data_IF_567339028421
#
_entry.id   IF_567339028421
#
_cell.length_a   1.000
_cell.length_b   1.000
_cell.length_c   1.000
_cell.angle_alpha   90.00
_cell.angle_beta   90.00
_cell.angle_gamma   90.00
#
_symmetry.space_group_name_H-M   'P 1'
#
loop_
_entity.id
_entity.type
_entity.pdbx_description
1 polymer ?
#
# COMPACT_ATOMS: atom_id res chain seq x y z
N UNK A 1 9.72 96.63 0.95
CA UNK A 1 10.87 97.57 0.48
C UNK A 1 10.79 98.52 -0.38
N UNK A 2 10.89 99.39 -0.42
CA UNK A 2 11.87 100.22 -1.18
C UNK A 2 10.98 100.54 -2.99
N UNK A 3 10.46 101.08 -3.18
CA UNK A 3 9.76 102.15 -4.48
C UNK A 3 10.90 103.32 -4.83
N UNK A 4 10.52 103.42 -6.32
CA UNK A 4 11.28 104.99 -6.79
C UNK A 4 10.77 105.08 -7.89
N UNK A 5 9.11 106.07 -8.47
CA UNK A 5 8.80 107.37 -8.55
C UNK A 5 9.76 107.97 -9.26
N UNK A 6 8.99 109.01 -9.96
CA UNK A 6 9.10 110.21 -10.74
C UNK A 6 8.58 110.38 -12.17
N UNK A 7 7.00 111.60 -11.56
CA UNK A 7 6.74 112.66 -11.66
C UNK A 7 7.71 113.92 -12.27
N UNK A 8 6.83 114.59 -12.84
CA UNK A 8 6.79 116.05 -13.27
C UNK A 8 5.65 116.36 -14.21
N UNK A 9 4.10 116.98 -14.22
CA UNK A 9 3.84 118.01 -13.81
C UNK A 9 4.53 119.33 -14.23
N UNK A 10 3.77 120.92 -14.85
CA UNK A 10 2.55 121.02 -14.85
C UNK A 10 1.80 122.27 -15.93
N UNK A 11 0.76 122.60 -15.79
CA UNK A 11 0.16 123.85 -15.94
C UNK A 11 0.06 124.85 -17.00
N UNK A 12 0.03 126.10 -17.96
CA UNK A 12 -1.62 126.55 -17.90
C UNK A 12 -1.92 127.82 -18.86
N UNK A 13 -3.25 127.85 -19.19
CA UNK A 13 -3.61 128.59 -20.09
C UNK A 13 -3.05 130.28 -19.74
N UNK A 14 -3.86 130.45 -21.02
CA UNK A 14 -3.63 132.31 -21.56
C UNK A 14 -5.07 132.65 -21.95
N UNK A 15 -5.62 134.19 -21.90
CA UNK A 15 -6.91 134.35 -22.53
C UNK A 15 -7.10 135.42 -22.75
N UNK A 16 -7.83 135.85 -23.68
CA UNK A 16 -8.42 137.44 -23.54
C UNK A 16 -7.76 138.39 -24.71
N UNK A 17 -8.03 139.47 -25.55
CA UNK A 17 -9.61 139.79 -25.54
C UNK A 17 -9.38 141.48 -26.26
N UNK A 18 -10.71 141.71 -26.55
CA UNK A 18 -11.08 143.12 -26.92
C UNK A 18 -10.16 144.12 -27.66
N UNK A 19 -10.86 145.30 -28.56
CA UNK A 19 -12.10 145.70 -28.95
C UNK A 19 -12.09 147.25 -29.36
N UNK A 20 -12.77 147.73 -30.01
CA UNK A 20 -13.26 148.87 -30.26
C UNK A 20 -12.08 149.97 -30.31
N UNK A 21 -12.77 151.40 -31.44
CA UNK A 21 -13.89 152.48 -31.26
C UNK A 21 -13.60 153.28 -32.33
N UNK A 22 -15.29 154.05 -32.94
CA UNK A 22 -14.76 155.30 -32.98
C UNK A 22 -14.41 156.03 -33.83
N UNK A 23 -14.85 156.97 -34.47
CA UNK A 23 -16.48 157.89 -34.91
C UNK A 23 -15.75 159.27 -35.93
N UNK A 24 -17.07 159.95 -36.51
CA UNK A 24 -16.39 160.96 -36.82
C UNK A 24 -16.94 161.32 -38.80
N UNK A 25 -17.14 161.99 -39.51
CA UNK A 25 -18.56 163.27 -39.98
C UNK A 25 -18.01 164.48 -40.01
N UNK A 26 -18.54 165.16 -40.71
CA UNK A 26 -19.00 166.22 -41.92
C UNK A 26 -17.18 167.21 -42.59
N UNK A 27 -17.66 167.98 -43.12
CA UNK A 27 -18.31 168.34 -44.40
C UNK A 27 -17.57 169.36 -44.97
N UNK A 28 -18.05 169.12 -46.39
CA UNK A 28 -18.03 170.29 -47.66
C UNK A 28 -17.15 170.84 -47.41
N UNK A 29 -16.59 171.26 -48.98
CA UNK A 29 -16.64 172.58 -50.02
C UNK A 29 -16.27 172.11 -51.65
N UNK A 30 -16.90 172.79 -52.28
CA UNK A 30 -16.63 172.37 -53.88
C UNK A 30 -15.44 172.04 -54.83
N UNK A 31 -16.00 171.54 -55.77
CA UNK A 31 -15.30 171.58 -57.18
C UNK A 31 -13.62 171.10 -57.94
N UNK A 32 -14.31 169.63 -57.81
CA UNK A 32 -13.41 168.41 -58.71
C UNK A 32 -14.18 167.56 -59.00
N UNK A 33 -15.29 167.16 -58.89
CA UNK A 33 -16.47 165.98 -59.37
C UNK A 33 -16.49 165.34 -60.45
N UNK A 34 -15.28 164.85 -61.39
CA UNK A 34 -14.69 163.96 -62.28
C UNK A 34 -13.94 162.57 -61.88
N UNK A 35 -13.28 162.81 -61.22
CA UNK A 35 -11.55 161.99 -60.29
C UNK A 35 -12.34 160.78 -59.41
N UNK A 36 -13.58 161.27 -58.77
CA UNK A 36 -13.71 160.40 -57.20
C UNK A 36 -14.65 159.17 -58.02
N UNK A 37 -15.07 158.91 -58.65
CA UNK A 37 -15.41 157.14 -59.15
C UNK A 37 -15.13 156.76 -59.41
N UNK A 38 -13.77 156.67 -60.56
CA UNK A 38 -12.83 155.74 -60.59
C UNK A 38 -11.71 155.05 -59.18
N UNK A 39 -11.35 155.93 -58.22
CA UNK A 39 -10.84 156.46 -57.00
C UNK A 39 -11.88 154.66 -56.25
N UNK A 40 -13.08 155.20 -56.21
CA UNK A 40 -14.03 154.01 -55.30
C UNK A 40 -14.16 152.47 -56.12
N UNK A 41 -14.23 152.60 -57.37
CA UNK A 41 -14.14 151.15 -58.17
C UNK A 41 -12.71 150.24 -57.93
N UNK A 42 -11.74 150.96 -57.81
CA UNK A 42 -10.24 150.55 -57.38
C UNK A 42 -10.02 149.95 -56.32
N UNK A 43 -10.62 150.93 -55.33
CA UNK A 43 -11.37 150.27 -53.35
C UNK A 43 -12.03 148.95 -53.49
N UNK A 44 -12.44 149.01 -54.17
CA UNK A 44 -13.49 147.71 -54.67
C UNK A 44 -13.05 146.57 -54.96
N UNK A 45 -11.86 146.84 -55.84
CA UNK A 45 -11.50 145.69 -56.77
C UNK A 45 -9.96 145.65 -55.47
N UNK A 46 -9.57 146.46 -54.90
CA UNK A 46 -8.85 145.95 -53.84
C UNK A 46 -9.09 145.22 -52.68
N UNK A 47 -10.70 145.20 -52.12
CA UNK A 47 -11.19 144.71 -51.16
C UNK A 47 -11.12 143.25 -51.33
N UNK A 48 -12.46 143.24 -53.06
CA UNK A 48 -12.28 141.80 -53.50
C UNK A 48 -10.64 141.42 -53.32
N UNK A 49 -9.63 141.41 -54.13
CA UNK A 49 -8.38 141.21 -53.96
C UNK A 49 -8.02 140.17 -52.68
N UNK A 50 -8.17 141.23 -51.61
CA UNK A 50 -7.99 141.35 -50.27
C UNK A 50 -8.42 139.83 -49.29
N UNK A 51 -9.79 139.78 -49.64
CA UNK A 51 -10.61 138.66 -49.39
C UNK A 51 -10.24 137.30 -49.91
N UNK A 52 -10.27 137.68 -51.39
CA UNK A 52 -9.63 136.40 -51.93
C UNK A 52 -8.11 136.09 -51.33
N UNK A 53 -7.31 136.73 -51.28
CA UNK A 53 -5.73 136.34 -50.48
C UNK A 53 -6.08 135.93 -49.32
N UNK A 54 -6.87 136.31 -48.52
CA UNK A 54 -6.97 136.09 -47.24
C UNK A 54 -7.62 134.37 -47.37
N UNK A 55 -8.76 133.52 -48.12
CA UNK A 55 -9.14 132.72 -48.58
C UNK A 55 -8.33 131.86 -48.64
N UNK A 56 -7.29 132.52 -49.76
CA UNK A 56 -6.08 131.28 -50.20
C UNK A 56 -5.36 131.41 -48.69
N UNK A 57 -5.14 132.47 -47.45
CA UNK A 57 -4.01 132.21 -46.80
C UNK A 57 -4.81 130.79 -46.17
N UNK A 58 -6.02 131.12 -45.61
CA UNK A 58 -6.82 130.03 -44.88
C UNK A 58 -7.06 128.71 -45.52
N UNK A 59 -6.94 128.54 -46.77
CA UNK A 59 -6.89 127.13 -47.91
C UNK A 59 -5.62 126.29 -47.75
N UNK A 60 -4.65 127.43 -47.52
CA UNK A 60 -3.41 126.68 -47.18
C UNK A 60 -2.96 126.37 -46.02
N UNK A 61 -3.30 127.44 -44.96
CA UNK A 61 -3.67 126.50 -43.53
C UNK A 61 -4.28 125.45 -43.19
N UNK A 62 -5.10 124.96 -43.66
CA UNK A 62 -5.84 123.96 -43.98
C UNK A 62 -5.25 122.50 -44.43
N UNK A 63 -4.38 122.98 -45.48
CA UNK A 63 -3.78 122.64 -46.37
C UNK A 63 -2.91 122.07 -45.30
N UNK A 64 -1.66 122.67 -44.62
CA UNK A 64 -0.77 122.32 -44.04
C UNK A 64 -1.48 121.86 -43.01
N UNK A 65 -1.99 121.95 -42.19
CA UNK A 65 -2.63 120.80 -41.28
C UNK A 65 -3.25 119.89 -41.65
N UNK A 66 -4.00 119.38 -42.65
CA UNK A 66 -4.41 118.02 -43.14
C UNK A 66 -2.78 117.41 -43.98
N UNK A 67 -1.65 117.93 -44.11
CA UNK A 67 -0.24 117.52 -44.38
C UNK A 67 0.13 117.31 -43.14
N UNK A 68 -0.02 117.54 -42.18
CA UNK A 68 0.91 117.72 -40.79
C UNK A 68 0.23 116.37 -40.30
N UNK A 69 -1.14 116.24 -40.30
CA UNK A 69 -2.01 115.33 -39.87
C UNK A 69 -1.75 113.83 -40.62
N UNK A 70 -1.73 113.86 -41.98
CA UNK A 70 -0.99 112.82 -42.79
C UNK A 70 0.21 112.26 -42.59
N UNK A 71 1.14 113.28 -42.44
CA UNK A 71 2.30 113.07 -41.71
C UNK A 71 2.32 112.39 -40.69
N UNK A 72 1.78 113.05 -39.59
CA UNK A 72 1.73 112.27 -37.90
C UNK A 72 0.97 110.27 -38.54
N UNK A 73 -0.42 110.83 -39.03
CA UNK A 73 -0.42 109.59 -39.13
C UNK A 73 0.63 108.12 -39.80
N UNK A 74 1.19 108.65 -40.85
CA UNK A 74 2.34 107.90 -41.45
C UNK A 74 3.18 107.82 -41.08
N UNK A 75 4.06 108.52 -39.98
CA UNK A 75 5.13 108.25 -38.82
C UNK A 75 4.53 107.02 -37.95
N UNK A 76 3.01 107.30 -37.56
CA UNK A 76 2.53 106.29 -36.54
C UNK A 76 2.60 105.00 -37.21
N UNK A 77 1.59 105.01 -38.06
CA UNK A 77 1.66 103.58 -38.47
C UNK A 77 2.53 102.89 -39.29
N UNK A 78 3.88 104.09 -40.06
CA UNK A 78 5.01 103.19 -40.04
C UNK A 78 5.61 103.16 -38.70
N UNK A 79 5.72 103.40 -37.84
CA UNK A 79 6.12 102.92 -36.24
C UNK A 79 5.44 101.76 -35.96
N UNK A 80 4.06 101.62 -35.75
CA UNK A 80 3.19 100.37 -35.24
C UNK A 80 3.74 99.06 -36.27
N UNK A 81 3.70 99.64 -37.53
CA UNK A 81 4.70 98.33 -38.68
C UNK A 81 5.62 97.78 -38.61
N UNK A 82 6.45 98.56 -38.04
CA UNK A 82 7.64 98.00 -37.46
C UNK A 82 7.82 97.65 -36.28
N UNK A 83 6.86 98.10 -35.31
CA UNK A 83 6.86 97.30 -34.18
C UNK A 83 5.91 95.94 -34.46
N UNK A 84 5.22 96.05 -35.22
CA UNK A 84 4.15 94.61 -35.34
C UNK A 84 5.70 93.37 -35.78
N UNK A 85 5.98 93.88 -37.04
CA UNK A 85 7.32 93.13 -37.92
C UNK A 85 8.32 92.65 -36.80
N UNK A 86 8.57 93.83 -35.52
CA UNK A 86 9.28 93.02 -34.52
C UNK A 86 8.49 91.94 -33.32
N UNK A 87 7.51 92.53 -33.26
CA UNK A 87 6.73 91.21 -32.28
C UNK A 87 6.49 89.73 -32.77
N UNK A 88 6.48 90.07 -34.48
CA UNK A 88 6.24 88.88 -35.28
C UNK A 88 7.50 88.32 -35.44
N UNK A 89 8.70 88.76 -35.64
CA UNK A 89 10.31 88.55 -35.40
C UNK A 89 10.37 87.73 -33.86
N UNK A 90 9.61 88.06 -32.52
CA UNK A 90 10.16 87.63 -31.42
C UNK A 90 9.08 86.56 -31.39
N UNK A 91 8.13 86.29 -32.04
CA UNK A 91 6.73 85.44 -31.67
C UNK A 91 7.48 84.55 -32.35
N UNK A 92 8.06 84.15 -33.68
CA UNK A 92 8.77 83.46 -34.44
C UNK A 92 10.06 83.00 -33.55
N UNK A 93 11.12 84.00 -32.99
CA UNK A 93 12.12 83.36 -32.19
C UNK A 93 11.71 82.24 -31.37
N UNK A 94 10.70 82.67 -30.10
CA UNK A 94 9.81 82.15 -29.51
C UNK A 94 9.32 80.59 -29.46
N UNK A 95 8.81 80.80 -30.81
CA UNK A 95 8.28 79.12 -31.49
C UNK A 95 9.63 78.25 -31.90
N UNK A 96 10.40 78.73 -31.96
CA UNK A 96 12.05 77.99 -32.39
C UNK A 96 12.51 77.09 -31.10
N UNK A 97 12.12 78.45 -30.15
CA UNK A 97 12.71 78.29 -28.97
C UNK A 97 12.28 76.69 -28.72
N UNK A 98 10.64 77.07 -28.40
CA UNK A 98 10.11 75.68 -27.91
C UNK A 98 10.06 74.60 -28.96
N UNK A 99 10.40 74.58 -30.09
CA UNK A 99 10.85 73.50 -31.17
C UNK A 99 11.74 72.82 -30.61
N UNK A 100 12.75 73.33 -30.43
CA UNK A 100 14.24 73.19 -29.64
C UNK A 100 14.06 72.15 -28.63
N UNK A 101 13.63 73.07 -27.66
CA UNK A 101 13.43 72.53 -26.29
C UNK A 101 12.44 71.52 -26.34
N UNK A 102 11.27 71.14 -27.50
CA UNK A 102 10.34 69.94 -27.30
C UNK A 102 11.42 68.70 -28.04
N UNK A 103 11.80 68.97 -29.04
CA UNK A 103 12.76 68.30 -29.64
C UNK A 103 14.18 67.58 -28.48
N UNK A 104 14.41 68.62 -27.58
CA UNK A 104 15.55 67.85 -26.82
C UNK A 104 14.68 66.75 -25.42
N UNK A 105 13.24 67.66 -25.12
CA UNK A 105 12.91 66.80 -24.33
C UNK A 105 12.40 65.35 -25.05
N UNK A 106 11.93 65.28 -26.23
CA UNK A 106 11.71 64.06 -27.48
C UNK A 106 12.75 63.09 -27.02
N UNK A 107 14.26 63.77 -27.14
CA UNK A 107 15.25 62.69 -27.03
C UNK A 107 15.58 62.72 -25.59
N UNK A 108 15.29 63.45 -24.24
CA UNK A 108 15.58 62.60 -22.96
C UNK A 108 14.69 61.73 -22.73
N UNK A 109 13.04 61.60 -23.13
CA UNK A 109 12.07 60.50 -23.40
C UNK A 109 12.47 59.40 -23.41
N UNK A 110 12.99 59.73 -25.12
CA UNK A 110 13.44 58.34 -26.07
C UNK A 110 14.52 57.48 -25.30
N UNK A 111 15.49 58.58 -24.50
CA UNK A 111 16.69 57.99 -23.86
C UNK A 111 16.05 56.93 -22.28
N UNK A 112 15.38 57.79 -21.71
CA UNK A 112 14.25 57.30 -20.47
C UNK A 112 14.22 55.94 -20.82
N UNK A 113 13.05 55.46 -21.87
CA UNK A 113 12.45 54.70 -22.24
C UNK A 113 13.51 53.52 -22.58
N UNK A 114 14.58 53.85 -23.16
CA UNK A 114 16.02 52.79 -24.15
C UNK A 114 16.41 52.28 -22.53
N UNK A 115 16.79 53.33 -21.73
CA UNK A 115 17.57 52.77 -20.29
C UNK A 115 17.02 51.82 -19.74
N UNK A 116 14.84 52.21 -19.58
CA UNK A 116 14.00 51.44 -18.55
C UNK A 116 13.68 50.00 -19.40
N UNK A 117 13.99 50.17 -20.98
CA UNK A 117 13.92 48.80 -21.41
C UNK A 117 14.75 47.65 -21.06
N UNK A 118 16.29 48.37 -21.38
CA UNK A 118 17.53 47.79 -21.11
C UNK A 118 17.85 47.17 -19.62
N UNK A 119 17.58 48.03 -18.51
CA UNK A 119 17.35 47.98 -16.97
C UNK A 119 15.92 46.82 -17.05
N UNK A 120 15.14 46.32 -17.59
CA UNK A 120 14.06 45.27 -17.78
C UNK A 120 14.65 44.00 -18.22
N UNK A 121 14.91 44.35 -19.11
CA UNK A 121 15.97 43.29 -19.82
C UNK A 121 16.91 42.39 -19.25
N UNK A 122 18.16 43.15 -18.71
CA UNK A 122 18.95 43.03 -17.49
C UNK A 122 18.27 42.19 -16.41
N UNK A 123 17.28 42.98 -15.46
CA UNK A 123 16.52 41.81 -14.70
C UNK A 123 15.87 40.89 -15.20
N UNK A 124 15.02 40.54 -16.22
CA UNK A 124 14.79 39.65 -16.63
C UNK A 124 15.63 38.36 -16.92
N UNK A 125 17.10 38.88 -17.48
CA UNK A 125 18.14 38.06 -17.56
C UNK A 125 18.46 37.41 -16.36
N UNK A 126 18.84 37.79 -15.47
CA UNK A 126 19.24 38.56 -13.66
C UNK A 126 18.68 37.01 -13.61
N UNK A 127 16.93 37.26 -13.55
CA UNK A 127 16.24 36.30 -13.05
C UNK A 127 15.86 34.70 -13.65
N UNK A 128 16.48 34.49 -14.83
CA UNK A 128 16.43 33.51 -15.61
C UNK A 128 17.47 33.00 -15.43
N UNK A 129 18.64 33.45 -14.82
CA UNK A 129 20.07 32.85 -14.53
C UNK A 129 19.98 32.41 -13.64
N UNK A 130 19.16 32.85 -12.08
CA UNK A 130 19.22 32.35 -11.32
C UNK A 130 18.00 31.74 -10.51
N UNK A 131 17.07 31.40 -11.63
CA UNK A 131 16.30 30.51 -11.55
C UNK A 131 17.25 29.47 -12.53
N UNK A 132 17.60 29.22 -13.42
CA UNK A 132 18.65 28.01 -14.07
C UNK A 132 19.30 27.34 -12.92
N UNK A 133 20.14 28.15 -12.10
CA UNK A 133 20.82 28.04 -11.23
C UNK A 133 20.09 27.48 -10.24
N UNK A 134 19.46 28.03 -9.66
CA UNK A 134 18.47 27.17 -8.34
C UNK A 134 18.31 26.34 -8.68
N UNK A 135 17.72 25.86 -10.31
CA UNK A 135 17.03 24.52 -10.55
C UNK A 135 18.09 23.33 -10.91
N UNK A 136 19.61 23.72 -11.70
CA UNK A 136 20.95 22.78 -11.35
C UNK A 136 20.74 22.29 -9.72
N UNK A 137 20.94 23.28 -9.05
CA UNK A 137 21.54 23.24 -7.88
C UNK A 137 20.65 21.85 -7.24
N UNK A 138 19.23 21.83 -7.46
CA UNK A 138 18.07 20.92 -7.10
C UNK A 138 18.58 20.02 -7.57
N UNK A 139 19.03 19.69 -8.79
CA UNK A 139 18.34 19.07 -9.84
C UNK A 139 20.44 18.07 -9.44
N UNK A 140 21.29 19.10 -8.86
CA UNK A 140 22.68 18.14 -8.21
C UNK A 140 22.11 17.35 -7.15
N UNK A 141 21.62 18.29 -6.38
CA UNK A 141 21.01 17.64 -4.85
C UNK A 141 20.24 16.48 -5.23
N UNK A 142 19.32 16.13 -5.71
CA UNK A 142 18.65 15.20 -6.24
C UNK A 142 19.23 14.17 -6.92
N UNK A 143 20.23 14.25 -7.87
CA UNK A 143 21.38 13.51 -8.21
C UNK A 143 22.28 12.68 -6.89
N UNK A 144 22.62 13.59 -6.10
CA UNK A 144 23.46 13.54 -4.55
C UNK A 144 22.54 12.24 -3.72
N UNK A 145 21.50 12.60 -3.45
CA UNK A 145 20.53 11.89 -2.34
C UNK A 145 19.92 10.12 -3.68
N UNK A 146 20.17 10.08 -4.68
CA UNK A 146 19.42 9.36 -5.32
C UNK A 146 20.67 8.31 -5.10
N UNK A 147 22.25 8.53 -5.59
CA UNK A 147 23.26 8.05 -5.08
C UNK A 147 23.39 7.39 -4.07
N UNK A 148 23.09 8.03 -2.96
CA UNK A 148 23.29 7.39 -1.76
C UNK A 148 21.81 6.51 -1.10
N UNK A 149 20.52 7.13 -1.61
CA UNK A 149 19.68 6.16 -1.30
C UNK A 149 20.58 4.38 -2.34
N UNK A 150 21.07 4.84 -3.19
CA UNK A 150 21.40 3.14 -3.92
C UNK A 150 22.33 2.55 -3.31
N UNK A 151 23.42 3.53 -2.61
CA UNK A 151 24.18 2.58 -1.92
C UNK A 151 23.70 2.27 -0.39
N UNK A 152 22.76 3.37 0.07
CA UNK A 152 21.99 2.39 1.35
C UNK A 152 21.27 1.29 0.85
N UNK A 153 20.62 1.52 0.28
CA UNK A 153 20.09 0.13 -0.98
C UNK A 153 20.84 -1.32 -0.38
N UNK A 154 22.13 -0.97 -1.34
CA UNK A 154 23.00 -1.93 -1.24
C UNK A 154 23.54 -2.39 0.14
N UNK A 155 23.68 -1.66 1.08
CA UNK A 155 24.28 -1.63 2.63
C UNK A 155 23.72 -2.27 3.41
N UNK A 156 22.24 -2.05 3.06
CA UNK A 156 20.91 -2.42 3.50
C UNK A 156 20.71 -4.09 3.02
N UNK A 157 20.62 -4.07 1.84
CA UNK A 157 20.78 -5.73 1.31
C UNK A 157 22.33 -6.99 2.04
N UNK A 158 23.33 -6.49 2.10
CA UNK A 158 24.40 -6.62 2.45
C UNK A 158 23.85 -7.31 4.31
N UNK A 159 23.59 -6.65 5.05
CA UNK A 159 23.40 -6.15 5.96
C UNK A 159 22.36 -7.50 6.61
N UNK A 160 21.03 -7.56 5.57
CA UNK A 160 20.75 -8.22 5.57
C UNK A 160 20.90 -9.95 5.25
N UNK A 161 21.56 -9.74 4.08
CA UNK A 161 22.20 -11.29 4.17
C UNK A 161 23.42 -11.94 4.73
N UNK A 162 24.17 -10.72 5.54
CA UNK A 162 24.80 -10.77 6.80
C UNK A 162 23.79 -11.87 8.09
N UNK A 163 22.86 -11.08 8.12
CA UNK A 163 21.91 -11.75 9.18
C UNK A 163 21.31 -12.89 8.70
N UNK A 164 21.09 -13.45 7.52
CA UNK A 164 20.48 -14.54 7.12
C UNK A 164 21.64 -15.37 7.18
N UNK A 165 22.69 -14.94 6.89
CA UNK A 165 23.71 -16.33 7.07
C UNK A 165 24.19 -16.64 8.63
N UNK A 166 23.84 -15.41 9.24
CA UNK A 166 24.46 -15.57 11.07
C UNK A 166 22.82 -16.84 10.95
N UNK A 167 21.42 -16.64 11.04
CA UNK A 167 20.50 -17.31 11.67
C UNK A 167 20.94 -18.39 10.77
N UNK A 168 21.40 -19.16 9.75
CA UNK A 168 21.64 -20.11 8.68
C UNK A 168 22.43 -20.67 9.85
N UNK A 169 23.56 -20.12 9.87
CA UNK A 169 24.46 -20.78 10.98
C UNK A 169 24.34 -20.84 12.33
N UNK A 170 23.87 -20.32 13.09
CA UNK A 170 23.05 -20.72 14.11
C UNK A 170 21.98 -21.58 13.87
N UNK A 171 20.96 -22.60 13.54
CA UNK A 171 20.05 -23.26 12.95
C UNK A 171 21.00 -24.44 12.74
N UNK A 172 22.42 -24.62 12.23
CA UNK A 172 23.41 -25.43 11.57
C UNK A 172 23.92 -25.85 13.11
N UNK A 173 24.37 -24.86 13.57
CA UNK A 173 25.08 -25.40 15.20
C UNK A 173 23.56 -25.70 15.95
N UNK A 174 22.60 -25.56 16.25
CA UNK A 174 21.41 -25.81 17.02
C UNK A 174 21.13 -27.59 16.51
N UNK A 175 21.40 -27.97 15.64
CA UNK A 175 21.06 -29.05 14.71
C UNK A 175 22.25 -29.70 15.17
N UNK A 176 23.59 -29.87 15.01
CA UNK A 176 24.56 -30.63 15.34
C UNK A 176 24.44 -30.83 16.98
N UNK A 177 24.18 -29.60 17.65
CA UNK A 177 23.98 -30.12 19.53
C UNK A 177 22.74 -31.08 19.06
N UNK A 178 21.78 -30.70 18.68
CA UNK A 178 20.74 -31.98 19.03
C UNK A 178 21.06 -33.36 18.40
N UNK A 179 21.37 -33.32 17.38
CA UNK A 179 22.28 -34.67 16.97
C UNK A 179 22.90 -35.25 17.58
N UNK A 180 24.28 -34.43 18.62
CA UNK A 180 24.96 -35.04 19.63
C UNK A 180 24.38 -35.23 20.73
N UNK A 181 23.09 -34.48 21.44
CA UNK A 181 22.26 -34.92 22.20
C UNK A 181 21.46 -36.20 21.83
N UNK A 182 21.08 -36.74 21.21
CA UNK A 182 20.39 -37.87 20.43
C UNK A 182 21.75 -39.28 19.97
N UNK A 183 22.37 -38.58 19.77
CA UNK A 183 23.87 -39.92 19.48
C UNK A 183 23.69 -39.99 21.40
N UNK A 184 24.74 -39.06 22.50
CA UNK A 184 24.42 -39.17 23.63
C UNK A 184 23.83 -40.53 24.28
N UNK A 185 22.44 -39.80 23.81
CA UNK A 185 21.00 -40.88 24.69
C UNK A 185 20.71 -42.49 24.18
N UNK A 186 20.94 -42.28 22.80
CA UNK A 186 21.08 -43.88 22.17
C UNK A 186 22.83 -44.83 22.51
N UNK A 187 23.14 -43.80 22.45
CA UNK A 187 24.30 -44.66 23.63
C UNK A 187 23.99 -45.02 24.98
N UNK A 188 23.51 -44.22 26.08
CA UNK A 188 23.01 -44.39 27.10
C UNK A 188 22.10 -45.12 27.15
N UNK A 189 20.84 -45.29 26.32
CA UNK A 189 19.97 -46.31 26.50
C UNK A 189 20.57 -47.98 25.71
N UNK A 190 21.75 -47.75 24.86
CA UNK A 190 22.46 -49.06 24.42
C UNK A 190 23.31 -49.63 25.18
N UNK A 191 23.76 -48.80 26.62
CA UNK A 191 24.61 -48.93 27.70
C UNK A 191 23.47 -49.97 28.83
N UNK A 192 22.56 -48.93 28.89
CA UNK A 192 21.53 -49.69 29.83
C UNK A 192 20.83 -50.81 29.25
N UNK A 193 20.60 -51.13 28.55
CA UNK A 193 19.76 -52.23 27.60
C UNK A 193 20.96 -53.41 27.62
N UNK A 194 22.66 -53.10 27.40
CA UNK A 194 23.74 -53.86 28.03
C UNK A 194 24.05 -54.60 29.29
N UNK A 195 23.57 -53.62 30.20
CA UNK A 195 23.95 -53.80 31.70
C UNK A 195 22.49 -54.55 31.84
N UNK A 196 21.48 -53.96 31.71
CA UNK A 196 20.15 -54.99 32.19
C UNK A 196 20.08 -56.23 31.41
N UNK A 197 20.99 -56.58 30.16
CA UNK A 197 20.93 -57.73 29.46
C UNK A 197 21.63 -59.18 30.24
N UNK A 198 22.70 -58.33 30.40
CA UNK A 198 24.02 -59.07 31.28
C UNK A 198 23.93 -59.55 32.94
N UNK A 199 22.69 -58.87 33.63
CA UNK A 199 22.60 -58.67 35.16
C UNK A 199 21.34 -59.91 34.79
N UNK A 200 20.97 -59.88 33.54
CA UNK A 200 19.76 -61.12 33.53
C UNK A 200 20.46 -62.59 32.96
N UNK A 201 21.15 -62.40 32.53
CA UNK A 201 22.37 -63.69 32.20
C UNK A 201 23.03 -64.55 32.99
N UNK A 202 23.68 -63.29 34.27
CA UNK A 202 24.03 -63.17 35.56
C UNK A 202 23.18 -64.56 35.69
N UNK A 203 22.01 -63.45 36.46
CA UNK A 203 21.11 -64.30 37.21
C UNK A 203 20.72 -65.78 36.75
N UNK A 204 20.23 -66.05 35.43
CA UNK A 204 19.62 -67.09 34.43
C UNK A 204 21.07 -67.95 35.03
N UNK A 205 22.72 -67.48 34.60
CA UNK A 205 23.46 -68.62 35.11
C UNK A 205 23.98 -68.90 36.10
N UNK A 206 23.50 -67.95 37.24
CA UNK A 206 23.38 -68.69 38.68
C UNK A 206 22.51 -69.17 39.03
N UNK A 207 21.19 -69.54 38.73
CA UNK A 207 20.27 -70.36 38.33
C UNK A 207 20.46 -71.67 37.97
N UNK A 208 20.86 -71.39 37.00
CA UNK A 208 21.60 -72.84 36.33
C UNK A 208 22.56 -74.12 36.82
N UNK A 209 23.35 -72.79 37.46
CA UNK A 209 24.54 -73.65 38.53
C UNK A 209 23.90 -74.01 39.88
N UNK A 210 23.06 -73.64 40.55
CA UNK A 210 22.22 -73.34 41.56
C UNK A 210 21.38 -75.15 41.36
N UNK A 211 21.22 -75.21 40.56
CA UNK A 211 19.99 -76.75 40.12
C UNK A 211 20.94 -77.61 39.50
N UNK A 212 21.78 -77.43 38.94
CA UNK A 212 22.87 -78.14 38.69
C UNK A 212 23.72 -79.11 40.07
N UNK A 213 24.10 -78.17 40.43
CA UNK A 213 24.35 -78.45 42.37
C UNK A 213 23.64 -78.65 43.04
N UNK A 214 22.42 -78.56 42.64
CA UNK A 214 21.30 -79.59 43.77
C UNK A 214 21.29 -80.97 43.27
N UNK A 215 20.89 -80.92 41.63
CA UNK A 215 20.79 -82.15 41.46
C UNK A 215 22.02 -83.36 41.32
N UNK A 216 23.45 -82.66 41.35
CA UNK A 216 24.64 -83.47 41.80
C UNK A 216 24.69 -84.06 43.15
N UNK A 217 24.14 -83.07 44.33
CA UNK A 217 23.87 -83.71 45.48
C UNK A 217 23.31 -84.71 45.52
N UNK A 218 21.98 -84.38 45.15
CA UNK A 218 20.83 -85.36 45.61
C UNK A 218 21.35 -86.68 44.36
N UNK A 219 22.09 -86.65 43.33
CA UNK A 219 22.60 -88.04 43.01
C UNK A 219 23.49 -88.53 43.73
N UNK A 220 24.75 -88.06 44.42
CA UNK A 220 25.33 -88.50 45.52
C UNK A 220 24.94 -89.07 46.77
N UNK A 221 23.61 -88.06 47.18
CA UNK A 221 23.41 -88.95 48.56
C UNK A 221 21.99 -90.31 47.77
N UNK A 222 21.69 -90.30 46.62
CA UNK A 222 21.25 -91.73 46.07
C UNK A 222 22.43 -92.65 46.09
N UNK A 223 23.45 -92.29 45.59
CA UNK A 223 24.48 -93.26 45.50
C UNK A 223 25.21 -93.93 46.62
N UNK A 224 25.36 -92.80 47.60
CA UNK A 224 25.20 -93.18 48.99
C UNK A 224 24.76 -93.97 49.62
N UNK A 225 23.30 -94.13 49.49
CA UNK A 225 21.60 -94.85 50.19
C UNK A 225 22.14 -96.10 49.28
N UNK A 226 22.79 -96.15 48.07
CA UNK A 226 22.76 -97.30 47.29
C UNK A 226 23.90 -98.44 47.46
N UNK A 227 24.78 -97.27 47.95
CA UNK A 227 26.52 -98.40 48.23
C UNK A 227 26.10 -98.56 49.89
N UNK A 228 25.54 -97.87 50.75
CA UNK A 228 25.28 -98.56 52.37
C UNK A 228 24.10 -99.53 51.75
N UNK A 229 22.94 -99.48 50.97
CA UNK A 229 22.67 -100.60 50.77
C UNK A 229 22.82 -102.09 50.24
N UNK A 230 24.08 -101.80 49.08
CA UNK A 230 25.03 -102.93 48.97
C UNK A 230 25.90 -103.38 49.92
N UNK A 231 26.62 -102.17 50.29
CA UNK A 231 27.41 -102.91 51.93
C UNK A 231 26.20 -103.68 53.11
N UNK A 232 25.51 -103.37 53.13
CA UNK A 232 23.89 -104.02 54.03
C UNK A 232 23.68 -105.58 53.36
N UNK A 233 23.61 -105.56 52.27
CA UNK A 233 23.63 -106.57 51.55
C UNK A 233 24.44 -107.71 51.30
N UNK A 234 25.72 -107.27 50.93
CA UNK A 234 27.23 -108.02 51.08
C UNK A 234 27.32 -108.96 52.63
N UNK A 235 27.32 -107.56 53.70
CA UNK A 235 27.12 -108.40 54.97
C UNK A 235 26.20 -109.67 55.40
N UNK A 236 24.89 -109.38 54.72
CA UNK A 236 23.42 -110.15 54.78
C UNK A 236 23.87 -111.54 54.11
N UNK A 237 24.19 -111.02 52.88
CA UNK A 237 25.22 -112.54 52.25
C UNK A 237 26.07 -113.22 52.74
N UNK A 238 26.99 -112.48 53.41
CA UNK A 238 28.09 -113.11 54.01
C UNK A 238 28.18 -113.90 55.18
N UNK A 239 26.92 -113.40 56.05
CA UNK A 239 26.16 -113.75 56.99
C UNK A 239 25.66 -114.92 56.78
N UNK A 240 24.71 -115.35 55.89
CA UNK A 240 24.13 -116.17 55.12
C UNK A 240 24.76 -116.99 54.63
N UNK A 241 25.88 -117.09 54.05
CA UNK A 241 26.49 -117.90 53.59
C UNK A 241 27.70 -118.38 55.01
N UNK A 242 27.66 -117.67 55.88
CA UNK A 242 28.73 -118.45 57.51
C UNK A 242 27.03 -119.29 57.73
N UNK A 243 25.98 -118.95 57.93
CA UNK A 243 25.01 -119.59 58.31
C UNK A 243 24.86 -120.98 57.59
N UNK A 244 25.08 -121.09 56.25
CA UNK A 244 24.90 -121.62 55.16
C UNK A 244 25.94 -122.86 55.47
N UNK A 245 27.30 -122.60 55.61
CA UNK A 245 28.30 -123.39 55.79
C UNK A 245 28.58 -123.92 57.53
N UNK A 246 27.87 -123.26 58.09
CA UNK A 246 27.65 -123.88 59.43
C UNK A 246 26.31 -124.55 59.54
N UNK A 247 25.34 -124.60 58.55
CA UNK A 247 24.44 -125.60 58.63
C UNK A 247 25.10 -126.79 57.72
N UNK A 248 25.49 -126.53 56.91
CA UNK A 248 26.19 -127.69 56.37
C UNK A 248 27.29 -128.45 57.09
N UNK A 249 27.91 -127.74 58.09
CA UNK A 249 29.08 -128.50 58.87
C UNK A 249 28.11 -129.02 59.67
N UNK A 250 26.75 -128.61 60.23
CA UNK A 250 25.86 -128.86 61.37
C UNK A 250 24.89 -130.24 60.76
N UNK A 251 25.16 -130.45 59.14
CA UNK A 251 24.34 -131.41 58.46
C UNK A 251 25.58 -132.39 58.45
N UNK A 252 26.72 -132.23 58.32
CA UNK A 252 27.84 -133.37 58.34
C UNK A 252 28.19 -133.39 59.56
N UNK A 253 27.85 -133.24 60.73
CA UNK A 253 27.62 -133.73 61.92
C UNK A 253 26.31 -134.29 62.32
N UNK A 254 25.32 -134.03 61.78
CA UNK A 254 23.82 -134.74 62.02
C UNK A 254 23.55 -135.54 61.08
N UNK A 255 24.31 -135.80 60.23
CA UNK A 255 24.30 -136.86 59.13
C UNK A 255 24.53 -138.34 59.69
N UNK A 256 26.39 -137.60 60.44
CA UNK A 256 27.01 -138.54 61.23
C UNK A 256 26.24 -139.17 62.15
N UNK A 257 25.19 -138.36 62.89
CA UNK A 257 24.34 -138.50 64.13
C UNK A 257 22.65 -139.24 63.39
N UNK A 258 22.71 -138.56 62.22
CA UNK A 258 21.54 -139.10 61.31
C UNK A 258 21.64 -140.55 60.81
N UNK A 259 22.81 -141.05 60.37
CA UNK A 259 23.27 -142.32 59.81
C UNK A 259 22.58 -143.56 61.32
N UNK A 260 22.87 -143.30 62.68
CA UNK A 260 22.31 -143.52 63.21
C UNK A 260 21.02 -143.82 63.84
N UNK A 261 20.40 -142.53 63.63
CA UNK A 261 19.11 -142.31 63.90
C UNK A 261 17.81 -142.84 62.65
N UNK A 262 18.08 -142.65 61.74
CA UNK A 262 17.61 -143.17 60.62
C UNK A 262 16.81 -144.86 60.40
N UNK A 263 17.67 -145.46 61.35
CA UNK A 263 17.56 -146.95 61.48
C UNK A 263 15.84 -147.01 62.53
N UNK A 264 15.86 -145.77 63.44
CA UNK A 264 14.48 -145.44 64.01
C UNK A 264 13.09 -145.28 63.47
N UNK A 265 13.82 -144.05 62.47
CA UNK A 265 12.75 -143.01 62.04
C UNK A 265 11.92 -143.30 61.13
N UNK A 266 12.14 -144.51 59.98
CA UNK A 266 11.13 -145.05 58.51
C UNK A 266 10.42 -145.59 59.65
N UNK A 267 9.93 -146.01 61.17
CA UNK A 267 8.76 -146.26 61.64
C UNK A 267 7.97 -145.08 61.91
N UNK A 268 8.15 -143.93 61.51
CA UNK A 268 7.24 -142.98 62.18
C UNK A 268 6.19 -141.99 60.69
N UNK A 269 7.03 -142.45 59.90
CA UNK A 269 6.82 -141.19 58.33
C UNK A 269 5.27 -141.68 58.25
N UNK A 270 4.52 -142.54 58.67
CA UNK A 270 3.25 -142.59 57.93
C UNK A 270 2.15 -142.26 58.84
N UNK A 271 2.48 -140.93 59.57
CA UNK A 271 1.21 -140.21 60.07
C UNK A 271 1.11 -138.92 59.84
N UNK A 272 1.86 -138.10 59.23
CA UNK A 272 1.80 -136.74 58.97
C UNK A 272 0.90 -136.69 57.25
N UNK A 273 0.16 -137.15 57.25
CA UNK A 273 -1.01 -136.58 55.92
C UNK A 273 -2.05 -135.40 56.02
N UNK A 274 -2.12 -135.16 57.44
CA UNK A 274 -3.32 -134.27 57.74
C UNK A 274 -3.18 -132.82 57.98
N UNK A 275 -2.31 -132.04 57.18
CA UNK A 275 -1.76 -130.95 57.59
C UNK A 275 -2.24 -129.71 56.42
N UNK A 276 -2.51 -130.44 55.36
CA UNK A 276 -2.83 -129.94 53.93
C UNK A 276 -4.10 -128.89 53.97
N UNK A 277 -5.15 -129.23 55.04
CA UNK A 277 -6.56 -128.83 54.73
C UNK A 277 -6.94 -127.19 55.21
N UNK A 278 -5.65 -126.72 56.01
CA UNK A 278 -5.67 -125.33 56.35
C UNK A 278 -5.18 -124.51 55.28
N UNK A 279 -4.75 -124.31 54.31
CA UNK A 279 -4.76 -123.43 53.17
C UNK A 279 -5.59 -122.63 52.87
N UNK A 280 -6.64 -123.33 52.27
CA UNK A 280 -7.87 -123.09 51.32
C UNK A 280 -8.91 -121.61 52.18
N UNK A 281 -8.87 -121.70 53.01
CA UNK A 281 -9.26 -120.85 53.84
C UNK A 281 -9.16 -119.09 53.87
N UNK A 282 -7.40 -118.89 53.74
CA UNK A 282 -7.11 -117.66 53.65
C UNK A 282 -7.01 -116.92 52.11
N UNK A 283 -7.49 -117.90 51.38
CA UNK A 283 -7.45 -117.36 50.03
C UNK A 283 -8.54 -116.73 49.84
N UNK A 284 -9.88 -117.17 50.23
CA UNK A 284 -11.33 -116.59 50.28
C UNK A 284 -10.86 -115.16 50.45
N UNK A 285 -10.74 -115.39 51.89
CA UNK A 285 -10.77 -113.45 52.49
C UNK A 285 -10.30 -112.25 51.73
N UNK A 286 -8.79 -112.72 51.36
CA UNK A 286 -7.85 -111.41 50.91
C UNK A 286 -8.59 -110.86 49.47
N UNK A 287 -9.28 -111.90 49.07
CA UNK A 287 -10.10 -111.54 47.58
C UNK A 287 -11.37 -110.58 47.95
N UNK A 288 -12.01 -110.87 48.71
CA UNK A 288 -12.91 -109.75 49.29
C UNK A 288 -12.95 -108.54 50.03
N UNK A 289 -11.66 -108.49 50.13
CA UNK A 289 -10.61 -106.90 50.78
C UNK A 289 -10.61 -106.20 49.38
N UNK A 290 -10.05 -106.59 48.30
CA UNK A 290 -9.85 -105.92 47.30
C UNK A 290 -10.83 -105.68 46.34
N UNK A 291 -11.89 -105.89 46.55
CA UNK A 291 -13.22 -105.78 46.17
C UNK A 291 -13.86 -104.04 45.67
N UNK A 292 -13.33 -103.58 47.18
CA UNK A 292 -13.82 -102.03 46.87
C UNK A 292 -12.66 -100.78 46.51
N UNK A 293 -11.26 -101.25 46.59
CA UNK A 293 -10.43 -100.14 46.20
C UNK A 293 -10.47 -100.34 44.60
N UNK A 294 -10.70 -101.46 44.36
CA UNK A 294 -11.39 -101.93 42.45
C UNK A 294 -12.47 -101.14 42.06
N UNK A 295 -13.73 -100.67 42.78
CA UNK A 295 -14.79 -99.98 42.41
C UNK A 295 -14.54 -98.67 42.36
N UNK A 296 -13.73 -98.32 43.68
CA UNK A 296 -13.31 -96.67 43.79
C UNK A 296 -12.31 -95.95 42.71
N UNK A 297 -11.27 -96.83 42.28
CA UNK A 297 -10.52 -96.83 40.93
C UNK A 297 -11.29 -96.40 39.69
N UNK A 298 -12.13 -97.50 39.49
CA UNK A 298 -13.33 -97.27 38.20
C UNK A 298 -13.73 -96.11 37.71
N UNK A 299 -14.39 -95.63 39.32
CA UNK A 299 -15.10 -94.14 39.44
C UNK A 299 -14.73 -93.61 39.24
N UNK A 300 -13.28 -92.74 39.73
CA UNK A 300 -11.86 -92.35 39.53
C UNK A 300 -11.71 -92.08 38.01
N UNK A 301 -11.36 -93.23 37.13
CA UNK A 301 -10.99 -93.31 36.11
C UNK A 301 -11.82 -92.49 34.64
N UNK A 302 -13.95 -92.99 35.52
CA UNK A 302 -14.98 -92.14 34.64
C UNK A 302 -15.24 -90.50 34.85
N UNK A 303 -14.93 -90.60 36.15
CA UNK A 303 -14.67 -89.21 36.36
C UNK A 303 -13.31 -88.28 35.64
N UNK A 304 -12.30 -88.94 35.35
CA UNK A 304 -11.37 -88.17 34.59
C UNK A 304 -12.02 -88.28 33.49
N UNK A 305 -12.40 -89.46 32.82
CA UNK A 305 -12.92 -89.14 31.42
C UNK A 305 -13.45 -87.93 31.19
N UNK A 306 -14.54 -87.78 31.79
CA UNK A 306 -15.50 -86.58 31.92
C UNK A 306 -15.17 -85.12 31.65
N UNK A 307 -13.75 -85.35 32.87
CA UNK A 307 -13.29 -83.98 32.96
C UNK A 307 -12.27 -83.92 31.64
N UNK A 308 -12.01 -84.62 31.04
CA UNK A 308 -10.78 -84.42 30.19
C UNK A 308 -11.82 -84.14 28.83
N UNK A 309 -13.41 -84.54 29.11
CA UNK A 309 -13.89 -83.87 27.56
C UNK A 309 -14.45 -83.18 27.76
N UNK A 310 -14.80 -82.70 29.02
CA UNK A 310 -14.97 -80.71 28.91
C UNK A 310 -13.76 -80.53 28.70
N UNK A 311 -12.77 -80.43 29.41
CA UNK A 311 -11.23 -79.96 28.38
C UNK A 311 -11.34 -79.13 27.21
N UNK A 312 -11.34 -80.37 26.51
CA UNK A 312 -11.29 -80.52 25.42
C UNK A 312 -12.54 -79.73 24.62
N UNK A 313 -13.99 -79.71 25.27
CA UNK A 313 -14.58 -78.16 24.60
C UNK A 313 -14.12 -76.96 24.49
N UNK A 314 -13.63 -76.91 25.31
CA UNK A 314 -13.13 -75.47 26.49
C UNK A 314 -11.98 -75.40 25.21
N UNK A 315 -11.43 -76.19 25.24
CA UNK A 315 -10.07 -75.65 24.00
C UNK A 315 -10.32 -75.41 22.67
N UNK A 316 -11.63 -75.97 22.14
CA UNK A 316 -12.14 -75.80 20.96
C UNK A 316 -12.66 -74.33 21.27
N UNK A 317 -13.38 -74.15 22.46
CA UNK A 317 -13.87 -72.63 22.02
C UNK A 317 -13.13 -71.70 22.37
N UNK A 318 -12.00 -71.97 23.37
CA UNK A 318 -10.73 -70.59 23.24
C UNK A 318 -10.08 -70.84 22.04
N UNK A 319 -9.84 -71.66 20.91
CA UNK A 319 -9.47 -71.36 19.82
C UNK A 319 -10.45 -70.83 18.82
N UNK A 320 -11.90 -71.18 19.23
CA UNK A 320 -12.54 -70.15 18.29
C UNK A 320 -13.09 -68.97 18.79
N UNK A 321 -12.50 -68.45 20.19
CA UNK A 321 -12.95 -67.16 20.40
C UNK A 321 -11.64 -66.05 19.98
N UNK A 322 -10.52 -67.10 20.46
CA UNK A 322 -8.82 -66.37 19.88
C UNK A 322 -9.13 -66.01 18.14
N UNK A 323 -9.56 -66.55 17.20
CA UNK A 323 -10.05 -66.44 15.84
C UNK A 323 -10.81 -65.40 15.84
N UNK A 324 -11.87 -65.15 16.44
CA UNK A 324 -12.70 -63.69 15.90
C UNK A 324 -12.43 -62.67 16.99
N UNK A 325 -11.21 -62.76 17.88
CA UNK A 325 -10.78 -61.95 18.80
C UNK A 325 -9.63 -61.54 17.38
N UNK A 326 -9.22 -62.14 16.76
CA UNK A 326 -8.41 -61.73 15.81
C UNK A 326 -8.36 -60.87 14.49
N UNK A 327 -9.55 -61.13 14.09
CA UNK A 327 -10.53 -60.81 13.24
C UNK A 327 -11.02 -59.24 13.42
N UNK A 328 -11.77 -59.38 15.02
CA UNK A 328 -12.21 -58.11 15.39
C UNK A 328 -10.98 -56.84 15.87
N UNK A 329 -9.63 -57.41 16.24
CA UNK A 329 -8.26 -56.70 16.17
C UNK A 329 -8.30 -55.90 14.40
N UNK A 330 -7.95 -56.93 13.39
CA UNK A 330 -7.88 -56.47 12.05
C UNK A 330 -8.95 -55.58 11.88
N UNK A 331 -10.44 -55.53 11.99
CA UNK A 331 -11.20 -54.56 11.52
C UNK A 331 -11.12 -53.68 12.42
N UNK A 332 -11.03 -53.34 14.12
CA UNK A 332 -10.57 -52.29 14.91
C UNK A 332 -9.39 -51.62 13.91
N UNK A 333 -8.37 -52.13 13.55
CA UNK A 333 -7.17 -51.77 13.26
C UNK A 333 -7.50 -51.29 11.66
N UNK A 334 -8.02 -51.40 10.64
CA UNK A 334 -8.95 -50.99 9.87
C UNK A 334 -9.36 -49.58 9.63
N UNK A 335 -10.66 -49.77 11.26
CA UNK A 335 -11.12 -48.61 11.38
C UNK A 335 -10.91 -47.16 11.80
N UNK A 336 -9.81 -47.88 12.39
CA UNK A 336 -9.10 -46.99 13.08
C UNK A 336 -8.38 -45.82 12.21
N UNK A 337 -7.38 -46.53 11.45
CA UNK A 337 -7.03 -45.74 10.00
C UNK A 337 -8.15 -45.23 9.17
N UNK A 338 -8.71 -45.60 9.13
CA UNK A 338 -10.07 -44.99 8.18
C UNK A 338 -10.56 -43.69 8.79
N UNK A 339 -10.51 -43.89 10.40
CA UNK A 339 -10.91 -42.35 11.27
C UNK A 339 -10.27 -41.53 11.24
N UNK A 340 -8.37 -41.87 11.11
CA UNK A 340 -7.16 -40.97 11.15
C UNK A 340 -7.52 -40.46 10.37
N UNK A 341 -7.77 -40.90 9.02
CA UNK A 341 -7.84 -40.38 7.21
C UNK A 341 -9.00 -39.32 7.12
N UNK A 342 -10.37 -39.82 7.73
CA UNK A 342 -11.39 -38.40 7.59
C UNK A 342 -10.72 -37.36 8.64
N UNK A 343 -10.49 -38.08 9.94
CA UNK A 343 -9.77 -36.90 10.74
C UNK A 343 -9.41 -35.85 9.92
N UNK A 344 -7.85 -36.35 9.43
CA UNK A 344 -7.06 -35.32 8.66
C UNK A 344 -7.86 -34.39 7.55
N UNK A 345 -8.61 -35.58 6.57
CA UNK A 345 -9.68 -34.87 5.65
C UNK A 345 -10.35 -33.45 6.24
N UNK A 346 -11.25 -33.80 7.64
CA UNK A 346 -12.02 -32.85 7.84
C UNK A 346 -11.52 -31.88 7.80
N UNK A 347 -10.28 -31.90 9.08
CA UNK A 347 -9.62 -30.65 9.24
C UNK A 347 -9.04 -30.02 8.02
N UNK A 348 -8.36 -30.83 6.86
CA UNK A 348 -7.91 -29.96 5.74
C UNK A 348 -9.38 -28.92 5.39
N UNK A 349 -10.72 -29.66 5.31
CA UNK A 349 -11.63 -28.92 4.51
C UNK A 349 -12.47 -27.83 5.24
N UNK A 350 -12.10 -27.83 7.10
CA UNK A 350 -12.27 -27.12 7.76
C UNK A 350 -11.71 -25.73 7.78
N UNK A 351 -9.90 -25.93 7.59
CA UNK A 351 -9.22 -24.62 7.13
C UNK A 351 -9.66 -24.34 6.02
N UNK A 352 -9.74 -24.92 4.26
CA UNK A 352 -10.16 -24.28 3.32
C UNK A 352 -11.28 -23.49 3.38
N UNK A 353 -12.46 -23.71 4.13
CA UNK A 353 -13.38 -22.97 4.67
C UNK A 353 -13.11 -21.59 5.43
N UNK A 354 -12.48 -21.69 6.58
CA UNK A 354 -11.52 -20.52 6.97
C UNK A 354 -11.08 -19.57 6.35
N UNK A 355 -10.11 -20.04 5.59
CA UNK A 355 -9.64 -19.53 4.27
C UNK A 355 -10.44 -18.60 3.25
N UNK A 356 -11.14 -19.56 2.78
CA UNK A 356 -12.24 -18.69 1.90
C UNK A 356 -13.22 -17.64 2.27
N UNK A 357 -13.60 -18.19 3.67
CA UNK A 357 -14.46 -17.08 4.84
C UNK A 357 -13.63 -15.89 4.52
N UNK A 358 -12.73 -16.07 5.19
CA UNK A 358 -11.36 -15.06 5.56
C UNK A 358 -11.53 -13.80 4.24
N UNK A 359 -10.95 -14.61 2.70
CA UNK A 359 -10.73 -13.77 1.48
C UNK A 359 -12.39 -13.28 1.27
N UNK A 360 -13.38 -14.18 1.60
CA UNK A 360 -14.59 -13.04 1.35
C UNK A 360 -15.15 -12.31 1.78
N UNK A 361 -14.82 -12.14 3.06
CA UNK A 361 -14.79 -11.18 4.25
C UNK A 361 -13.79 -9.92 3.82
N UNK A 362 -12.67 -10.27 3.20
CA UNK A 362 -11.26 -9.23 2.83
C UNK A 362 -12.48 -8.37 1.26
N UNK A 363 -12.38 -9.58 0.21
CA UNK A 363 -13.41 -8.68 -0.49
C UNK A 363 -14.40 -7.95 -0.38
N UNK A 364 -15.36 -8.34 0.49
CA UNK A 364 -16.23 -7.46 0.74
C UNK A 364 -15.66 -5.91 0.85
N UNK A 365 -15.18 -5.85 2.29
CA UNK A 365 -14.64 -4.92 2.86
C UNK A 365 -13.49 -3.89 2.01
N UNK A 366 -12.82 -4.92 0.89
CA UNK A 366 -12.25 -3.73 -0.30
C UNK A 366 -12.82 -3.28 -1.12
N UNK A 367 -14.69 -3.96 -1.34
CA UNK A 367 -15.32 -3.65 -2.57
C UNK A 367 -16.22 -2.44 -1.80
N UNK A 368 -16.52 -2.67 -0.75
CA UNK A 368 -17.15 -1.29 0.00
C UNK A 368 -16.80 -0.14 0.48
N UNK A 369 -14.89 -0.16 0.72
CA UNK A 369 -14.27 0.57 0.89
C UNK A 369 -13.87 1.53 -0.50
N UNK A 370 -13.80 0.47 -1.56
CA UNK A 370 -14.04 1.45 -2.92
C UNK A 370 -14.68 2.16 -3.57
N UNK A 371 -15.59 1.29 -2.93
CA UNK A 371 -17.60 2.16 -3.70
C UNK A 371 -17.59 3.14 -2.12
N UNK A 372 -17.42 2.77 -1.08
CA UNK A 372 -17.63 4.27 0.15
C UNK A 372 -16.71 5.66 -0.16
N UNK A 373 -15.60 5.13 -1.16
CA UNK A 373 -14.39 6.10 -1.67
C UNK A 373 -14.91 7.14 -2.79
N UNK A 374 -15.61 6.20 -3.45
CA UNK A 374 -16.24 7.02 -4.73
C UNK A 374 -17.34 7.99 -4.53
N UNK A 375 -18.32 7.12 -3.56
CA UNK A 375 -19.26 7.75 -3.21
C UNK A 375 -18.89 8.93 -2.48
N UNK A 376 -18.29 8.91 -1.41
CA UNK A 376 -17.51 10.15 -0.63
C UNK A 376 -17.37 11.40 -1.95
N UNK A 377 -16.27 10.89 -2.78
CA UNK A 377 -15.50 11.94 -4.03
C UNK A 377 -17.12 12.75 -4.03
N UNK A 378 -18.49 11.56 -4.56
CA UNK A 378 -19.34 12.50 -4.97
C UNK A 378 -20.02 13.27 -4.76
N UNK A 379 -20.07 12.77 -2.99
CA UNK A 379 -21.08 13.91 -2.45
C UNK A 379 -20.31 14.75 -2.11
N UNK A 380 -18.66 15.01 -2.15
CA UNK A 380 -18.02 16.48 -2.06
C UNK A 380 -18.44 16.79 -3.41
N UNK A 381 -18.05 16.58 -4.36
CA UNK A 381 -18.86 17.10 -5.66
C UNK A 381 -19.76 17.28 -6.06
N UNK A 382 -20.47 17.12 -5.83
CA UNK A 382 -22.33 17.13 -5.87
C UNK A 382 -22.20 18.67 -4.69
N UNK A 383 -21.94 18.57 -3.09
CA UNK A 383 -21.65 19.47 -2.32
C UNK A 383 -20.91 21.21 -3.25
N UNK A 384 -19.91 20.65 -3.71
CA UNK A 384 -19.16 21.90 -4.05
C UNK A 384 -19.68 22.36 -5.63
N UNK A 385 -20.56 21.53 -6.36
CA UNK A 385 -21.38 21.88 -7.45
C UNK A 385 -22.82 22.61 -6.66
N UNK A 386 -23.03 22.34 -5.89
CA UNK A 386 -24.37 23.13 -5.52
C UNK A 386 -23.94 24.01 -4.54
N UNK A 387 -22.77 24.47 -4.08
CA UNK A 387 -22.43 25.91 -3.50
C UNK A 387 -22.24 26.69 -4.40
N UNK A 388 -21.36 26.13 -5.73
CA UNK A 388 -20.91 27.03 -6.92
C UNK A 388 -22.33 27.45 -7.24
N UNK A 389 -23.28 26.62 -7.36
CA UNK A 389 -25.03 26.91 -8.04
C UNK A 389 -25.22 28.14 -7.00
N UNK A 390 -25.54 27.68 -5.79
CA UNK A 390 -25.89 28.60 -4.69
C UNK A 390 -25.15 30.53 -5.18
N UNK A 391 -23.70 29.88 -5.16
CA UNK A 391 -23.21 31.56 -5.59
C UNK A 391 -23.23 31.99 -6.88
N UNK A 392 -23.88 31.36 -7.71
CA UNK A 392 -24.35 31.61 -9.24
C UNK A 392 -25.66 32.46 -9.19
N UNK A 393 -26.32 31.64 -8.67
CA UNK A 393 -27.81 31.98 -8.06
C UNK A 393 -28.12 33.33 -7.14
N UNK A 394 -27.15 33.92 -6.55
CA UNK A 394 -26.91 34.38 -5.50
C UNK A 394 -26.20 35.82 -6.31
N UNK A 395 -25.24 35.67 -7.39
CA UNK A 395 -24.86 36.97 -8.15
C UNK A 395 -25.75 37.22 -9.09
N UNK A 396 -26.63 35.94 -9.87
CA UNK A 396 -27.64 36.63 -11.00
C UNK A 396 -28.54 37.47 -10.34
N UNK A 397 -29.29 36.81 -9.20
CA UNK A 397 -30.02 37.51 -8.12
C UNK A 397 -29.88 38.95 -7.69
N UNK A 398 -28.75 39.08 -7.48
CA UNK A 398 -28.06 40.30 -7.25
C UNK A 398 -27.88 41.14 -9.05
N UNK A 399 -27.11 40.79 -9.57
CA UNK A 399 -27.66 41.65 -11.14
C UNK A 399 -28.79 41.86 -11.80
N UNK A 400 -29.76 41.18 -11.67
CA UNK A 400 -31.29 40.86 -11.89
C UNK A 400 -31.82 42.66 -10.66
N UNK A 401 -31.79 42.90 -9.83
CA UNK A 401 -31.87 43.60 -8.34
C UNK A 401 -31.26 44.95 -9.09
N UNK A 402 -29.92 44.84 -9.88
CA UNK A 402 -29.86 46.59 -9.90
C UNK A 402 -29.56 46.54 -11.32
N UNK A 403 -30.27 45.75 -12.24
CA UNK A 403 -30.39 46.19 -13.72
C UNK A 403 -32.08 46.82 -13.86
N UNK A 404 -33.02 46.75 -12.79
CA UNK A 404 -34.25 47.00 -13.01
C UNK A 404 -35.12 46.54 -14.26
N UNK A 405 -34.93 45.39 -14.47
CA UNK A 405 -35.28 44.97 -15.93
C UNK A 405 -36.60 44.63 -16.08
N UNK A 406 -38.15 44.67 -16.58
CA UNK A 406 -39.00 44.43 -16.22
C UNK A 406 -39.08 42.80 -16.21
N UNK A 407 -39.64 42.00 -15.15
CA UNK A 407 -39.66 40.81 -15.23
C UNK A 407 -39.95 39.73 -15.91
N UNK A 408 -41.22 40.54 -16.47
CA UNK A 408 -42.07 39.72 -17.81
C UNK A 408 -41.07 39.30 -18.52
N UNK A 409 -40.24 40.75 -19.33
CA UNK A 409 -39.33 40.39 -20.58
C UNK A 409 -38.43 39.13 -19.84
N UNK A 410 -37.79 39.15 -18.90
CA UNK A 410 -36.61 38.76 -18.34
C UNK A 410 -37.12 36.95 -18.12
N UNK A 411 -38.39 36.86 -17.33
CA UNK A 411 -38.58 35.31 -17.59
C UNK A 411 -38.93 34.46 -19.41
N UNK A 412 -39.72 35.47 -20.19
CA UNK A 412 -39.81 34.84 -21.31
C UNK A 412 -38.67 35.02 -22.15
N UNK A 413 -37.33 35.86 -21.94
CA UNK A 413 -36.01 35.61 -22.26
C UNK A 413 -35.66 34.36 -21.68
N UNK A 414 -35.32 34.03 -20.52
CA UNK A 414 -34.63 32.71 -19.79
C UNK A 414 -35.78 31.20 -20.64
N UNK A 415 -37.32 31.34 -20.28
CA UNK A 415 -37.94 30.17 -20.93
C UNK A 415 -37.41 29.87 -22.51
N UNK A 416 -37.21 30.87 -23.40
CA UNK A 416 -36.41 30.89 -24.16
C UNK A 416 -35.55 30.14 -24.47
N UNK A 417 -34.33 30.61 -23.65
CA UNK A 417 -32.97 30.09 -23.24
C UNK A 417 -32.70 28.49 -22.70
N UNK A 418 -34.00 27.96 -21.85
CA UNK A 418 -33.95 26.97 -21.60
C UNK A 418 -34.77 26.20 -22.89
N UNK A 419 -35.59 26.48 -23.22
CA UNK A 419 -36.15 25.82 -24.39
C UNK A 419 -35.02 25.34 -25.64
N UNK A 420 -34.11 26.39 -25.85
CA UNK A 420 -32.45 26.33 -26.55
C UNK A 420 -31.68 24.89 -26.14
N UNK A 421 -31.76 25.38 -25.03
CA UNK A 421 -30.85 24.40 -24.19
C UNK A 421 -31.03 22.87 -24.11
N UNK A 422 -32.67 22.77 -23.57
CA UNK A 422 -33.15 21.81 -23.87
C UNK A 422 -33.18 21.01 -25.46
N UNK A 423 -33.26 21.97 -25.90
CA UNK A 423 -33.32 20.64 -27.78
C UNK A 423 -31.86 20.69 -28.01
N UNK A 424 -30.88 21.31 -27.82
CA UNK A 424 -29.24 21.08 -27.74
C UNK A 424 -28.74 19.93 -26.88
N UNK A 425 -29.62 19.75 -25.44
CA UNK A 425 -29.11 18.47 -24.72
C UNK A 425 -29.78 17.08 -25.19
N UNK A 426 -31.03 17.37 -25.78
CA UNK A 426 -31.52 16.26 -26.78
C UNK A 426 -30.81 15.63 -28.00
N UNK A 427 -30.64 17.14 -28.66
CA UNK A 427 -29.41 16.97 -29.75
C UNK A 427 -28.41 15.89 -29.47
N UNK A 428 -27.53 16.29 -28.78
CA UNK A 428 -26.42 15.80 -27.54
C UNK A 428 -26.86 14.03 -27.83
N UNK A 429 -27.63 14.04 -27.20
CA UNK A 429 -28.11 12.64 -26.91
C UNK A 429 -28.54 11.94 -27.88
N UNK A 430 -29.07 12.21 -28.85
CA UNK A 430 -28.97 11.92 -30.49
C UNK A 430 -27.45 11.68 -31.01
N UNK A 431 -26.99 12.33 -31.02
CA UNK A 431 -25.31 12.41 -31.32
C UNK A 431 -24.43 10.90 -30.46
N UNK A 432 -24.81 11.14 -29.18
CA UNK A 432 -23.74 10.27 -28.69
C UNK A 432 -24.42 8.69 -28.18
N UNK A 433 -26.10 8.54 -29.13
CA UNK A 433 -26.15 7.35 -29.02
C UNK A 433 -25.64 7.07 -30.90
N UNK A 434 -26.37 7.74 -31.55
CA UNK A 434 -25.80 7.36 -32.93
C UNK A 434 -23.81 7.10 -33.30
N UNK A 435 -22.98 7.72 -31.83
CA UNK A 435 -21.94 7.35 -32.35
C UNK A 435 -21.46 6.39 -31.46
N UNK A 436 -22.17 5.91 -30.51
CA UNK A 436 -22.40 4.39 -29.93
C UNK A 436 -22.69 3.53 -30.63
N UNK A 437 -24.12 4.33 -31.96
CA UNK A 437 -24.33 2.64 -32.87
C UNK A 437 -23.25 2.78 -33.98
N UNK A 438 -22.56 3.51 -34.46
CA UNK A 438 -21.46 3.75 -35.43
C UNK A 438 -20.03 3.01 -35.17
N UNK A 439 -19.78 3.25 -33.78
CA UNK A 439 -18.82 2.43 -32.89
C UNK A 439 -18.73 0.87 -33.08
N UNK A 440 -20.38 0.67 -32.41
CA UNK A 440 -20.61 -1.36 -32.64
C UNK A 440 -20.92 -1.52 -34.36
N UNK A 441 -20.84 -0.93 -35.04
CA UNK A 441 -21.29 -1.18 -36.37
C UNK A 441 -19.90 -1.20 -37.35
N UNK A 442 -19.04 -0.45 -36.96
CA UNK A 442 -17.59 -0.41 -36.99
C UNK A 442 -16.99 -1.96 -36.01
N UNK A 443 -17.24 -1.87 -35.05
CA UNK A 443 -16.55 -3.36 -34.12
C UNK A 443 -17.15 -4.58 -34.87
N UNK A 444 -18.52 -4.66 -35.24
CA UNK A 444 -18.88 -5.66 -35.73
C UNK A 444 -18.55 -5.82 -37.73
N UNK A 445 -18.18 -5.22 -38.29
CA UNK A 445 -17.78 -4.78 -39.69
C UNK A 445 -15.65 -5.61 -39.46
N UNK A 446 -15.04 -4.92 -38.43
CA UNK A 446 -14.09 -5.23 -38.29
C UNK A 446 -13.98 -7.30 -37.62
N UNK A 447 -14.87 -7.36 -37.18
CA UNK A 447 -15.18 -8.84 -36.45
C UNK A 447 -15.77 -9.92 -37.62
N UNK A 448 -16.67 -9.27 -38.98
CA UNK A 448 -16.93 -10.35 -39.90
C UNK A 448 -15.73 -9.67 -40.78
N UNK A 449 -15.17 -8.86 -41.56
CA UNK A 449 -13.76 -8.94 -41.84
C UNK A 449 -12.36 -9.96 -41.56
N UNK A 450 -12.47 -10.21 -39.79
CA UNK A 450 -11.90 -11.05 -39.57
C UNK A 450 -11.72 -12.55 -39.91
N UNK A 451 -13.62 -12.92 -39.96
CA UNK A 451 -13.79 -14.22 -40.33
C UNK A 451 -13.91 -14.13 -41.37
N UNK A 452 -13.85 -13.36 -42.16
CA UNK A 452 -14.03 -13.92 -44.25
C UNK A 452 -12.27 -14.00 -44.36
N UNK A 453 -11.15 -13.34 -43.89
CA UNK A 453 -10.20 -13.52 -43.75
C UNK A 453 -9.50 -14.83 -43.55
N UNK A 454 -10.29 -15.13 -42.40
CA UNK A 454 -9.56 -16.43 -42.32
C UNK A 454 -10.20 -17.60 -42.85
N UNK A 455 -11.47 -17.50 -43.77
CA UNK A 455 -11.85 -18.63 -44.37
C UNK A 455 -11.38 -18.85 -45.58
N UNK A 456 -10.60 -17.48 -46.08
CA UNK A 456 -9.74 -17.06 -46.85
C UNK A 456 -8.14 -18.41 -46.58
N UNK A 457 -8.00 -18.39 -45.54
CA UNK A 457 -6.65 -18.33 -45.04
C UNK A 457 -5.47 -18.00 -44.72
N UNK A 458 -6.25 -15.88 -44.53
CA UNK A 458 -5.46 -15.00 -44.49
C UNK A 458 -5.31 -14.94 -43.06
N UNK A 459 -3.71 -15.24 -42.67
CA UNK A 459 -3.73 -14.57 -41.03
C UNK A 459 -3.60 -13.57 -40.47
N UNK A 460 -4.69 -12.75 -39.91
CA UNK A 460 -4.19 -11.59 -39.45
C UNK A 460 -3.09 -10.63 -39.54
N UNK A 461 -2.34 -11.34 -39.07
CA UNK A 461 -0.38 -11.03 -38.79
C UNK A 461 0.59 -10.44 -40.26
N UNK A 462 -0.65 -10.65 -41.32
CA UNK A 462 0.14 -10.18 -42.46
C UNK A 462 -0.44 -9.42 -43.43
N UNK A 463 -1.40 -8.53 -42.00
CA UNK A 463 -1.96 -7.21 -42.79
C UNK A 463 -1.15 -6.15 -42.44
N UNK A 464 -0.27 -6.34 -41.54
CA UNK A 464 0.34 -5.33 -41.43
C UNK A 464 0.21 -4.07 -40.61
N UNK A 465 -1.23 -3.65 -40.27
CA UNK A 465 -2.14 -3.26 -39.74
C UNK A 465 -3.07 -3.41 -38.51
N UNK A 466 -3.13 -2.80 -37.47
CA UNK A 466 -4.27 -3.40 -36.71
C UNK A 466 -5.21 -2.68 -36.95
N UNK A 467 -6.56 -2.76 -37.47
CA UNK A 467 -7.75 -1.97 -37.46
C UNK A 467 -8.24 -1.09 -35.89
N UNK A 468 -7.77 -0.17 -35.94
CA UNK A 468 -8.20 0.63 -34.49
C UNK A 468 -9.79 0.49 -34.76
N UNK A 469 -10.74 -0.22 -33.50
CA UNK A 469 -11.68 -0.01 -32.72
C UNK A 469 -11.70 0.80 -31.88
#
# INVERSE_FOLDING_TARGET
MGPKKGKGKKEKKGKGGSASKKKGAAEVNDAERENEAERMELVKQAKALLELTRKEEQAFNEFQQQREKINYFWIVEKKNFEDRKAELRNKERERQDLEEKHQVEIKVYKQRVKHLLYEHQNEITKLKKEMEQSLKLSQDDYRGNERELKTDKRRLKFDLKEIELSHQDYLKSLKQEQDRRITVLRQEFERHAKELQQKYERKRKAFRDDLEARRKQDTQKIEERKNLHIAQLMTAHEKAFGEIKNYYNDITHNNLDLIKSLKEEVSEMKKKEAQDEKLMFEISQENKRMSEPLKRALLDVEKLRKNIRVYQEEKVELRTAKGQLLVLEQEYATLSWEFEVLQQRAAQVTRELEELTTQFHSSIYDVQQKTGLKNFLLEKKMGALTLQLEQKDAELNEVLLHAKLDPAIVDRVKGRLEDIMANKAEDLRELEAEMVQVAKMQQDLATAMQLKMSEYGLPLDELGFMPQT
#
